data_IF_437104608123
#
_entry.id   IF_437104608123
#
_cell.length_a   1.000
_cell.length_b   1.000
_cell.length_c   1.000
_cell.angle_alpha   90.00
_cell.angle_beta   90.00
_cell.angle_gamma   90.00
#
_symmetry.space_group_name_H-M   'P 1'
#
loop_
_entity.id
_entity.type
_entity.pdbx_description
1 polymer ?
#
# COMPACT_ATOMS: atom_id res chain seq x y z
N UNK A 1 -20.57 -28.97 1.03
CA UNK A 1 -19.08 -28.54 1.11
C UNK A 1 -18.89 -29.22 0.00
N UNK A 2 -18.86 -30.65 0.27
CA UNK A 2 -18.26 -31.92 -1.03
C UNK A 2 -19.11 -31.57 -2.66
N UNK A 3 -19.96 -30.78 -2.68
CA UNK A 3 -20.78 -30.38 -4.19
C UNK A 3 -19.34 -29.20 -4.86
N UNK A 4 -19.39 -28.02 -3.45
CA UNK A 4 -18.14 -27.09 -4.23
C UNK A 4 -17.28 -27.53 -4.30
N UNK A 5 -16.53 -28.21 -3.69
CA UNK A 5 -15.14 -28.87 -3.65
C UNK A 5 -15.04 -29.59 -5.12
N UNK A 6 -16.16 -30.11 -5.69
CA UNK A 6 -16.08 -31.18 -6.77
C UNK A 6 -16.31 -30.33 -8.06
N UNK A 7 -16.89 -29.24 -8.02
CA UNK A 7 -17.10 -28.10 -9.08
C UNK A 7 -16.51 -27.06 -9.42
N UNK A 8 -15.57 -26.55 -8.08
CA UNK A 8 -15.03 -25.27 -7.90
C UNK A 8 -13.18 -25.37 -7.95
N UNK A 9 -12.40 -25.42 -8.91
CA UNK A 9 -10.75 -24.85 -8.16
C UNK A 9 -10.58 -24.50 -7.54
N UNK A 10 -10.69 -23.13 -7.40
CA UNK A 10 -10.80 -21.59 -7.15
C UNK A 10 -11.52 -21.14 -6.21
N UNK A 11 -11.38 -20.41 -4.82
CA UNK A 11 -12.40 -20.10 -4.05
C UNK A 11 -11.58 -18.92 -3.73
N UNK A 12 -12.89 -17.74 -3.87
CA UNK A 12 -11.97 -16.26 -3.17
C UNK A 12 -13.94 -16.11 -2.03
N UNK A 13 -12.80 -15.59 -0.81
CA UNK A 13 -13.70 -15.08 0.29
C UNK A 13 -13.47 -13.68 0.27
N UNK A 14 -14.58 -13.23 0.36
CA UNK A 14 -14.44 -11.58 0.73
C UNK A 14 -15.31 -11.32 1.36
N UNK A 15 -15.32 -10.35 2.71
CA UNK A 15 -15.95 -9.73 3.17
C UNK A 15 -16.58 -8.22 2.78
N UNK A 16 -17.68 -7.65 3.46
CA UNK A 16 -18.02 -6.08 2.92
C UNK A 16 -17.21 -5.33 3.91
N UNK A 17 -16.46 -5.09 4.10
CA UNK A 17 -15.33 -4.57 4.74
C UNK A 17 -14.74 -3.54 4.10
N UNK A 18 -14.56 -3.96 2.46
CA UNK A 18 -13.60 -3.58 1.59
C UNK A 18 -14.68 -2.73 0.28
N UNK A 19 -13.42 -1.89 -0.08
CA UNK A 19 -13.98 -1.42 -1.23
C UNK A 19 -12.88 -2.37 -2.34
N UNK A 20 -13.65 -2.44 -4.16
CA UNK A 20 -12.85 -2.65 -4.74
C UNK A 20 -14.01 -3.51 -5.68
N UNK A 21 -13.57 -4.34 -6.48
CA UNK A 21 -11.98 -4.11 -7.12
C UNK A 21 -11.76 -2.67 -8.16
N UNK A 22 -10.55 -2.24 -7.73
CA UNK A 22 -9.55 -1.13 -7.79
C UNK A 22 -8.55 -1.73 -9.33
N UNK A 23 -9.26 -1.84 -10.27
CA UNK A 23 -8.19 -1.90 -11.14
C UNK A 23 -8.17 -0.84 -12.17
N UNK A 24 -6.50 -0.79 -12.70
CA UNK A 24 -5.79 0.45 -13.99
C UNK A 24 -7.22 0.38 -14.99
N UNK A 25 -6.87 1.44 -15.91
CA UNK A 25 -8.17 1.37 -16.71
C UNK A 25 -7.57 0.60 -18.21
N UNK A 26 -6.59 0.41 -17.96
CA UNK A 26 -5.74 -0.87 -19.93
C UNK A 26 -6.08 -1.96 -19.19
N UNK A 27 -6.31 -2.79 -17.69
CA UNK A 27 -6.95 -3.85 -17.66
C UNK A 27 -8.58 -4.04 -17.53
N UNK A 28 -9.58 -2.61 -17.89
CA UNK A 28 -10.74 -2.69 -18.14
C UNK A 28 -11.17 -2.60 -19.54
N UNK A 29 -10.46 -2.17 -20.54
CA UNK A 29 -10.25 -1.70 -21.71
C UNK A 29 -10.35 -3.02 -22.73
N UNK A 30 -10.04 -3.98 -22.61
CA UNK A 30 -11.10 -4.91 -23.63
C UNK A 30 -12.24 -5.00 -23.81
N UNK A 31 -13.03 -4.02 -23.75
CA UNK A 31 -14.50 -4.11 -24.18
C UNK A 31 -15.19 -3.17 -24.43
N UNK A 32 -14.52 -1.91 -24.96
CA UNK A 32 -14.91 -1.13 -25.43
C UNK A 32 -14.41 -0.91 -26.86
N UNK A 33 -15.01 -1.21 -27.81
CA UNK A 33 -15.01 -0.79 -29.45
C UNK A 33 -14.77 -1.75 -30.25
N UNK A 34 -14.06 -3.03 -30.40
CA UNK A 34 -13.36 -3.65 -31.56
C UNK A 34 -14.12 -5.13 -31.86
N UNK A 35 -14.28 -5.27 -33.19
CA UNK A 35 -15.32 -6.32 -33.48
C UNK A 35 -14.77 -7.73 -32.87
N UNK A 36 -15.93 -8.42 -32.91
CA UNK A 36 -15.87 -9.65 -31.32
C UNK A 36 -15.25 -10.57 -31.78
N UNK A 37 -14.75 -10.65 -32.83
CA UNK A 37 -13.86 -11.86 -33.27
C UNK A 37 -11.98 -12.17 -33.85
N UNK A 38 -11.63 -10.92 -33.91
CA UNK A 38 -10.11 -10.72 -33.95
C UNK A 38 -9.29 -10.61 -33.14
N UNK A 39 -8.41 -12.16 -31.95
CA UNK A 39 -7.89 -11.75 -31.25
C UNK A 39 -8.19 -11.95 -29.16
N UNK A 40 -7.96 -12.85 -28.70
CA UNK A 40 -8.23 -12.46 -27.21
C UNK A 40 -6.87 -12.42 -26.53
N UNK A 41 -6.73 -11.27 -26.30
CA UNK A 41 -6.14 -10.52 -25.22
C UNK A 41 -7.38 -10.36 -24.10
N UNK A 42 -7.25 -11.86 -23.37
CA UNK A 42 -8.44 -12.23 -22.62
C UNK A 42 -8.22 -11.18 -21.36
N UNK A 43 -8.74 -10.10 -20.90
CA UNK A 43 -9.05 -9.01 -20.16
C UNK A 43 -9.19 -9.68 -18.57
N UNK A 44 -7.90 -9.78 -17.91
CA UNK A 44 -7.85 -10.28 -16.97
C UNK A 44 -8.64 -10.51 -15.92
N UNK A 45 -9.76 -11.04 -15.51
CA UNK A 45 -10.82 -11.06 -14.41
C UNK A 45 -9.80 -10.31 -13.30
N UNK A 46 -10.66 -10.02 -12.19
CA UNK A 46 -9.82 -9.41 -10.93
C UNK A 46 -9.89 -10.62 -10.46
N UNK A 47 -10.39 -11.51 -10.10
CA UNK A 47 -10.43 -12.46 -9.77
C UNK A 47 -9.39 -13.35 -10.05
N UNK A 48 -8.81 -13.49 -11.45
CA UNK A 48 -7.45 -14.45 -11.60
C UNK A 48 -5.56 -13.14 -11.24
N UNK A 49 -6.41 -12.24 -10.97
CA UNK A 49 -5.16 -11.16 -10.10
C UNK A 49 -4.49 -11.99 -8.72
N UNK A 50 -5.37 -12.69 -8.35
CA UNK A 50 -5.68 -13.75 -6.74
C UNK A 50 -5.67 -14.83 -7.28
N UNK A 51 -6.25 -15.33 -8.23
CA UNK A 51 -6.01 -16.85 -8.03
C UNK A 51 -4.96 -17.74 -9.14
N UNK A 52 -4.51 -16.74 -9.87
CA UNK A 52 -2.88 -17.15 -11.19
C UNK A 52 -2.25 -17.14 -10.13
N UNK A 53 -1.65 -16.63 -8.95
CA UNK A 53 -0.87 -16.87 -7.64
C UNK A 53 -1.29 -18.26 -6.99
N UNK A 54 -2.22 -18.69 -7.43
CA UNK A 54 -2.28 -19.91 -6.37
C UNK A 54 -2.02 -20.91 -7.13
N UNK A 55 -1.44 -21.91 -6.61
CA UNK A 55 0.02 -23.43 -7.39
C UNK A 55 -0.32 -24.25 -5.76
N UNK A 56 0.77 -24.85 -6.86
CA UNK A 56 1.06 -26.41 -5.99
C UNK A 56 1.47 -26.03 -4.62
N UNK A 57 2.59 -24.92 -4.88
CA UNK A 57 3.05 -24.29 -2.95
C UNK A 57 2.38 -23.63 -2.56
N UNK A 58 1.65 -22.76 -3.45
CA UNK A 58 0.89 -21.41 -2.88
C UNK A 58 -0.65 -22.09 -2.56
N UNK A 59 -1.72 -22.08 -1.13
CA UNK A 59 -2.45 -22.22 -0.92
C UNK A 59 -3.57 -20.98 -0.47
N UNK A 60 -2.93 -19.72 0.07
CA UNK A 60 -3.95 -18.86 0.27
C UNK A 60 -2.74 -17.98 -0.15
N UNK A 61 -4.06 -16.68 -1.00
CA UNK A 61 -3.61 -15.47 -1.24
C UNK A 61 -4.30 -14.68 -0.96
N UNK A 62 -3.50 -13.28 -0.47
CA UNK A 62 -4.80 -12.18 -0.14
C UNK A 62 -4.24 -10.90 -0.35
N UNK A 63 -4.77 -9.31 0.03
CA UNK A 63 -4.59 -8.30 -0.29
C UNK A 63 -3.01 -8.20 0.06
N UNK A 64 -2.63 -8.34 1.30
CA UNK A 64 -1.97 -7.32 1.87
C UNK A 64 -1.07 -8.47 2.71
N UNK A 65 0.18 -8.20 3.66
CA UNK A 65 0.54 -9.19 4.63
C UNK A 65 0.81 -8.28 5.89
N UNK A 66 0.23 -8.85 7.00
CA UNK A 66 0.24 -8.40 8.21
C UNK A 66 1.64 -8.93 8.83
N UNK A 67 2.26 -8.50 10.32
CA UNK A 67 3.24 -8.77 11.07
C UNK A 67 2.52 -8.67 12.39
N UNK A 68 1.43 -8.13 12.45
CA UNK A 68 0.91 -8.04 14.00
C UNK A 68 -0.03 -9.26 14.50
N UNK A 69 -0.01 -9.96 15.42
CA UNK A 69 1.05 -10.11 16.21
C UNK A 69 2.63 -10.69 15.50
N UNK A 70 1.83 -11.64 14.31
CA UNK A 70 2.90 -12.33 13.58
C UNK A 70 2.30 -12.17 12.04
N UNK A 71 3.45 -12.96 11.54
CA UNK A 71 3.10 -12.67 9.72
C UNK A 71 1.80 -13.76 9.81
N UNK A 72 0.89 -12.98 8.57
CA UNK A 72 -0.14 -13.40 8.15
C UNK A 72 -0.36 -12.41 6.85
N UNK A 73 -1.59 -13.56 5.79
CA UNK A 73 -2.08 -12.70 5.10
C UNK A 73 -3.57 -12.12 5.52
N UNK A 74 -3.32 -10.88 5.39
CA UNK A 74 -4.83 -10.01 5.97
C UNK A 74 -6.14 -10.68 5.70
N UNK A 75 -7.06 -10.34 5.96
CA UNK A 75 -8.58 -10.50 5.48
C UNK A 75 -8.48 -9.32 5.77
N UNK A 76 -9.70 -8.88 4.51
CA UNK A 76 -10.77 -9.55 4.50
C UNK A 76 -10.83 -11.02 2.40
N UNK A 77 -9.72 -10.60 1.99
CA UNK A 77 -9.66 -10.53 0.53
C UNK A 77 -8.47 -11.85 0.56
N UNK A 78 -9.14 -13.39 0.61
CA UNK A 78 -8.76 -14.14 -0.41
C UNK A 78 -8.54 -14.98 -1.41
N UNK A 79 -7.80 -15.79 -1.78
CA UNK A 79 -8.28 -16.93 -2.76
C UNK A 79 -7.13 -18.23 -2.22
N UNK A 80 -7.81 -18.93 -2.69
CA UNK A 80 -7.01 -20.59 -2.27
C UNK A 80 -7.25 -21.51 -3.48
N UNK A 81 -7.12 -22.73 -2.99
CA UNK A 81 -7.52 -23.92 -3.94
C UNK A 81 -8.71 -24.91 -3.13
N UNK A 82 -8.90 -25.80 -4.22
CA UNK A 82 -9.35 -26.98 -2.94
C UNK A 82 -8.83 -27.62 -1.87
N UNK A 83 -7.41 -27.60 -1.85
CA UNK A 83 -6.65 -27.54 -0.43
C UNK A 83 -6.46 -27.19 0.36
N UNK A 84 -6.17 -25.89 0.31
CA UNK A 84 -6.27 -24.73 0.75
C UNK A 84 -7.29 -24.46 1.57
N UNK A 85 -8.66 -24.55 0.70
CA UNK A 85 -9.90 -23.99 1.48
C UNK A 85 -10.22 -25.69 2.55
N UNK A 86 -10.04 -26.86 2.38
CA UNK A 86 -9.63 -28.08 3.08
C UNK A 86 -8.87 -27.77 4.44
N UNK A 87 -7.84 -27.17 4.51
CA UNK A 87 -7.15 -26.79 5.68
C UNK A 87 -7.91 -25.79 6.60
N UNK A 88 -8.23 -24.41 5.91
CA UNK A 88 -9.10 -23.47 6.28
C UNK A 88 -10.43 -24.57 7.26
N UNK A 89 -11.54 -25.40 6.62
CA UNK A 89 -11.98 -26.06 7.43
C UNK A 89 -11.87 -26.81 8.22
N UNK A 90 -10.54 -27.37 7.95
CA UNK A 90 -10.17 -28.73 9.11
C UNK A 90 -10.05 -27.95 10.47
N UNK A 91 -9.33 -26.91 9.94
CA UNK A 91 -8.47 -26.05 10.80
C UNK A 91 -9.51 -25.04 11.75
N UNK A 92 -10.77 -24.90 11.23
CA UNK A 92 -12.13 -24.08 11.81
C UNK A 92 -11.63 -22.54 11.86
N UNK A 93 -10.87 -22.28 11.03
CA UNK A 93 -10.68 -21.05 9.92
C UNK A 93 -11.88 -20.10 9.88
N UNK A 94 -12.94 -20.94 9.04
CA UNK A 94 -14.19 -20.50 8.64
C UNK A 94 -15.68 -21.12 9.83
N UNK A 95 -15.00 -21.21 10.47
CA UNK A 95 -16.14 -21.32 11.48
C UNK A 95 -16.77 -20.02 12.03
N UNK A 96 -18.09 -20.06 13.12
CA UNK A 96 -18.58 -18.95 13.55
C UNK A 96 -17.49 -18.31 14.45
N UNK A 97 -17.08 -17.13 15.08
CA UNK A 97 -16.38 -16.41 16.10
C UNK A 97 -17.93 -15.71 16.93
N UNK A 98 -17.59 -16.00 18.24
CA UNK A 98 -18.86 -14.85 19.25
C UNK A 98 -18.01 -13.61 19.84
N UNK A 99 -16.70 -13.69 19.65
CA UNK A 99 -15.75 -12.81 19.73
C UNK A 99 -14.57 -12.16 18.90
N UNK A 100 -14.74 -10.94 18.92
CA UNK A 100 -13.68 -10.84 17.95
C UNK A 100 -12.35 -10.54 17.94
N UNK A 101 -11.73 -10.98 19.52
CA UNK A 101 -10.52 -11.30 19.48
C UNK A 101 -9.85 -12.98 19.25
N UNK A 102 -11.28 -13.60 19.42
CA UNK A 102 -11.42 -15.27 19.17
C UNK A 102 -11.33 -14.78 17.37
N UNK A 103 -12.08 -13.80 16.88
CA UNK A 103 -12.03 -14.16 15.14
C UNK A 103 -10.81 -13.76 14.55
N UNK A 104 -10.00 -12.71 15.00
CA UNK A 104 -8.92 -12.44 14.92
C UNK A 104 -7.94 -13.89 14.90
N UNK A 105 -7.54 -14.41 15.82
CA UNK A 105 -6.89 -15.50 16.37
C UNK A 105 -7.09 -16.71 15.59
N UNK A 106 -8.18 -17.60 15.78
CA UNK A 106 -8.61 -18.44 14.77
C UNK A 106 -9.02 -18.18 13.48
N UNK A 107 -9.10 -17.35 13.02
CA UNK A 107 -9.41 -16.94 11.50
C UNK A 107 -8.48 -16.21 10.61
N UNK A 108 -8.06 -15.24 10.68
CA UNK A 108 -7.46 -14.06 10.36
C UNK A 108 -5.30 -14.85 10.49
N UNK A 109 -5.47 -15.52 11.33
CA UNK A 109 -3.75 -15.73 11.91
C UNK A 109 -3.69 -16.97 11.61
N UNK A 110 -5.01 -17.33 12.58
CA UNK A 110 -5.29 -18.77 12.17
C UNK A 110 -5.24 -19.49 10.69
N UNK A 111 -5.43 -18.88 9.36
CA UNK A 111 -5.61 -18.96 8.27
C UNK A 111 -4.29 -19.23 7.78
N UNK A 112 -3.51 -18.78 7.95
CA UNK A 112 -1.90 -18.53 7.51
C UNK A 112 -0.97 -19.56 8.00
N UNK A 113 -1.49 -19.59 9.71
CA UNK A 113 -0.28 -20.46 10.54
C UNK A 113 -1.15 -22.02 10.20
N UNK A 114 -2.44 -22.44 9.89
CA UNK A 114 -2.85 -23.96 9.48
C UNK A 114 -2.64 -24.03 7.89
N UNK A 115 -2.07 -23.09 6.94
CA UNK A 115 -1.65 -23.48 5.63
C UNK A 115 0.04 -23.42 5.79
N UNK A 116 1.01 -22.57 6.31
CA UNK A 116 1.92 -22.71 6.72
C UNK A 116 2.61 -24.02 7.46
N UNK A 117 1.96 -24.42 8.60
CA UNK A 117 2.13 -25.45 9.17
C UNK A 117 1.56 -26.86 8.06
N UNK A 118 1.05 -27.08 7.49
CA UNK A 118 0.96 -28.04 6.23
C UNK A 118 2.06 -28.58 5.27
N UNK A 119 3.17 -27.57 5.44
CA UNK A 119 3.96 -27.32 4.45
C UNK A 119 3.82 -27.02 3.16
N UNK A 120 2.88 -25.41 2.92
CA UNK A 120 2.68 -25.08 2.04
C UNK A 120 3.09 -23.40 2.44
N UNK A 121 2.95 -22.64 1.14
CA UNK A 121 3.19 -21.24 1.19
C UNK A 121 2.10 -20.43 1.20
N UNK A 122 1.99 -18.77 1.03
CA UNK A 122 1.41 -18.25 1.35
C UNK A 122 2.19 -16.74 0.54
N UNK A 123 1.05 -16.28 -0.34
CA UNK A 123 1.57 -15.06 -1.18
C UNK A 123 0.48 -14.01 -0.62
N UNK A 124 1.02 -12.59 -1.72
CA UNK A 124 -0.18 -11.44 -1.57
C UNK A 124 -0.14 -10.36 -2.84
N UNK A 125 -0.73 -9.44 -2.56
CA UNK A 125 -0.50 -8.91 -4.24
C UNK A 125 0.75 -7.21 -3.92
N UNK A 126 0.76 -7.59 -2.80
CA UNK A 126 1.71 -6.50 -2.38
C UNK A 126 3.19 -6.72 -3.45
N UNK A 127 3.93 -5.49 -3.88
CA UNK A 127 4.99 -5.62 -4.90
C UNK A 127 6.00 -5.94 -3.80
N UNK A 128 6.31 -5.24 -2.89
CA UNK A 128 7.10 -5.62 -1.48
C UNK A 128 7.94 -6.74 -1.81
N UNK A 129 6.72 -7.54 -1.60
CA UNK A 129 6.75 -9.17 -1.80
C UNK A 129 7.27 -9.92 -2.53
N UNK A 130 7.36 -9.23 -4.33
CA UNK A 130 7.38 -9.96 -5.56
C UNK A 130 8.54 -10.62 -5.25
N UNK A 131 8.27 -12.15 -5.43
CA UNK A 131 9.24 -12.91 -5.61
C UNK A 131 10.15 -13.57 -4.27
N UNK A 132 9.21 -13.19 -3.07
CA UNK A 132 9.84 -13.55 -1.87
C UNK A 132 9.04 -14.65 -0.96
N UNK A 133 9.69 -15.43 -0.99
CA UNK A 133 8.94 -16.99 -0.14
C UNK A 133 8.70 -16.34 1.22
N UNK A 134 7.62 -15.73 1.79
CA UNK A 134 7.17 -15.51 3.40
C UNK A 134 6.88 -16.50 4.18
N UNK A 135 7.21 -17.26 3.44
CA UNK A 135 7.24 -18.94 4.85
C UNK A 135 8.95 -18.45 5.34
N UNK A 136 9.87 -18.18 4.35
CA UNK A 136 10.84 -17.73 4.67
C UNK A 136 11.30 -16.72 5.79
N UNK A 137 10.29 -15.45 5.79
CA UNK A 137 10.17 -14.35 6.72
C UNK A 137 10.17 -14.70 7.92
N UNK A 138 8.53 -15.54 7.86
CA UNK A 138 8.90 -16.42 9.26
C UNK A 138 9.73 -17.35 9.74
N UNK A 139 10.39 -17.89 8.85
CA UNK A 139 11.32 -18.94 9.60
C UNK A 139 12.41 -18.09 10.19
N UNK A 140 12.76 -16.99 9.31
CA UNK A 140 14.32 -16.18 9.82
C UNK A 140 14.01 -15.30 10.50
N UNK A 141 12.67 -15.11 11.18
CA UNK A 141 11.88 -13.50 11.98
C UNK A 141 12.43 -12.71 11.30
N UNK A 142 12.72 -12.48 9.63
CA UNK A 142 12.58 -10.99 9.06
C UNK A 142 11.74 -10.01 9.58
N UNK A 143 11.56 -9.03 9.62
CA UNK A 143 11.08 -7.91 9.85
C UNK A 143 10.32 -7.97 8.71
N UNK A 144 8.92 -8.00 8.54
CA UNK A 144 7.80 -7.95 7.26
C UNK A 144 7.09 -6.43 7.90
N UNK A 145 6.82 -5.25 6.76
CA UNK A 145 6.21 -4.26 7.36
C UNK A 145 5.93 -3.44 8.59
N UNK A 146 7.00 -2.81 8.96
CA UNK A 146 7.82 -2.11 9.91
C UNK A 146 7.34 -3.16 11.14
N UNK A 147 7.54 -4.57 11.54
CA UNK A 147 6.59 -5.22 12.23
C UNK A 147 5.01 -5.27 12.38
N UNK A 148 4.24 -4.34 12.09
CA UNK A 148 3.03 -4.64 12.05
C UNK A 148 2.00 -4.50 10.49
N UNK A 149 1.01 -3.47 10.87
CA UNK A 149 -0.36 -3.57 9.79
C UNK A 149 0.17 -2.31 8.59
N UNK A 150 0.54 -2.79 6.97
CA UNK A 150 0.39 -2.25 6.14
C UNK A 150 -0.39 -0.92 5.81
N UNK A 151 -1.24 -1.42 6.71
CA UNK A 151 -2.72 0.26 6.34
C UNK A 151 -2.03 0.89 7.32
N UNK A 152 -1.54 0.83 8.14
CA UNK A 152 -0.59 2.30 9.45
C UNK A 152 -0.11 3.18 8.37
N UNK A 153 -0.08 4.23 8.64
CA UNK A 153 1.20 5.38 8.17
C UNK A 153 2.35 4.79 8.84
N UNK A 154 3.20 5.13 7.70
CA UNK A 154 4.80 4.79 7.33
C UNK A 154 5.07 3.13 7.10
N UNK A 155 4.29 2.25 7.58
CA UNK A 155 4.47 0.44 8.30
C UNK A 155 4.72 -0.01 6.64
N UNK A 156 4.01 1.12 5.46
CA UNK A 156 4.73 -0.14 4.52
C UNK A 156 5.71 0.94 3.31
N UNK A 157 7.15 1.06 4.02
CA UNK A 157 8.42 1.82 3.56
C UNK A 157 8.11 2.99 2.82
N UNK A 158 6.80 4.11 4.35
CA UNK A 158 6.74 5.56 3.98
C UNK A 158 5.26 5.37 2.79
N UNK A 159 4.89 4.33 1.91
CA UNK A 159 3.96 4.50 1.35
C UNK A 159 2.83 3.61 2.07
N UNK A 160 1.31 4.94 1.79
CA UNK A 160 0.40 4.31 1.88
C UNK A 160 -0.33 2.90 0.79
N UNK A 161 -1.10 1.78 1.68
CA UNK A 161 -1.04 0.75 0.59
C UNK A 161 -1.65 1.24 -0.60
N UNK A 162 -1.45 1.37 -1.86
CA UNK A 162 -1.83 1.08 -2.88
C UNK A 162 -3.34 0.56 -3.53
N UNK A 163 -4.58 1.42 -3.98
CA UNK A 163 -5.53 0.79 -4.36
C UNK A 163 -5.71 -0.32 -5.53
N UNK A 164 -4.33 0.04 -6.46
CA UNK A 164 -4.51 -0.39 -7.61
C UNK A 164 -3.50 -1.36 -7.63
N UNK A 165 -2.72 -1.56 -6.80
CA UNK A 165 -2.15 -2.78 -6.48
C UNK A 165 -2.65 -4.06 -5.74
N UNK A 166 -3.14 -3.56 -4.58
CA UNK A 166 -4.10 -4.74 -3.57
C UNK A 166 -5.42 -4.95 -4.43
N UNK A 167 -5.66 -4.22 -5.09
CA UNK A 167 -7.38 -4.28 -5.75
C UNK A 167 -8.66 -3.92 -4.69
N UNK A 168 -8.43 -4.18 -3.70
CA UNK A 168 -9.35 -4.36 -2.82
C UNK A 168 -8.74 -3.43 -0.96
N UNK A 169 -9.47 -2.43 -0.90
CA UNK A 169 -8.82 -1.48 0.85
C UNK A 169 -10.20 -1.57 1.50
N UNK A 170 -9.45 -2.02 2.74
CA UNK A 170 -10.27 -1.59 3.94
C UNK A 170 -11.24 -0.31 3.64
N UNK A 171 -12.64 -0.45 4.20
CA UNK A 171 -13.33 1.10 3.80
C UNK A 171 -14.52 0.77 5.37
N UNK A 172 -13.58 0.92 6.54
CA UNK A 172 -14.38 0.49 7.63
C UNK A 172 -14.14 2.69 8.10
N UNK A 173 -15.50 2.11 8.57
CA UNK A 173 -16.33 3.93 8.49
C UNK A 173 -16.10 4.56 9.97
N UNK A 174 -15.14 3.39 10.94
CA UNK A 174 -14.39 3.86 12.30
C UNK A 174 -12.69 4.21 12.28
N UNK A 175 -12.21 3.95 11.40
CA UNK A 175 -11.36 4.93 10.91
C UNK A 175 -11.51 6.50 10.60
N UNK A 176 -11.15 7.50 10.97
CA UNK A 176 -11.36 8.98 10.67
C UNK A 176 -10.66 9.10 9.34
N UNK A 177 -9.83 8.27 9.01
CA UNK A 177 -9.30 8.02 7.72
C UNK A 177 -9.52 6.93 6.53
N UNK A 178 -11.22 6.71 6.77
CA UNK A 178 -11.41 6.26 5.08
C UNK A 178 -10.90 7.76 4.29
N UNK A 179 -9.27 6.34 3.81
CA UNK A 179 -8.73 7.33 3.20
C UNK A 179 -9.48 8.40 2.01
N UNK A 180 -9.10 9.97 2.08
CA UNK A 180 -9.41 10.12 0.84
C UNK A 180 -9.13 9.82 -0.32
N UNK A 181 -7.99 9.07 -0.70
CA UNK A 181 -7.77 7.99 -1.50
C UNK A 181 -8.65 6.80 -2.18
N UNK A 182 -9.03 6.44 -1.07
CA UNK A 182 -9.96 5.34 -1.00
C UNK A 182 -11.60 5.86 -1.69
N UNK A 183 -12.10 7.13 -1.25
CA UNK A 183 -13.24 7.86 -1.50
C UNK A 183 -12.81 8.60 -3.09
N UNK A 184 -11.63 8.96 -3.50
CA UNK A 184 -11.61 9.32 -4.76
C UNK A 184 -10.99 8.32 -5.76
N UNK A 185 -10.54 6.95 -5.41
CA UNK A 185 -10.89 6.35 -6.56
C UNK A 185 -11.72 5.50 -6.92
N UNK A 186 -13.09 5.28 -5.84
CA UNK A 186 -14.09 5.11 -5.57
C UNK A 186 -14.90 5.92 -6.82
N UNK A 187 -14.60 7.29 -6.33
CA UNK A 187 -15.65 8.53 -7.45
C UNK A 187 -14.97 7.85 -8.96
N UNK A 188 -13.72 7.43 -8.94
CA UNK A 188 -13.20 7.32 -10.21
C UNK A 188 -14.05 6.28 -10.97
N UNK A 189 -14.04 5.21 -10.15
CA UNK A 189 -14.62 4.32 -11.18
C UNK A 189 -16.12 4.15 -11.07
N UNK A 190 -16.99 4.82 -10.38
CA UNK A 190 -18.50 5.07 -10.74
C UNK A 190 -18.82 6.07 -11.42
N UNK A 191 -17.38 6.92 -12.25
CA UNK A 191 -17.67 7.93 -13.24
C UNK A 191 -18.31 9.18 -12.33
N UNK A 192 -18.00 9.68 -11.42
CA UNK A 192 -18.50 10.35 -10.14
C UNK A 192 -17.54 11.84 -10.59
N UNK A 193 -16.38 11.47 -11.37
CA UNK A 193 -15.57 12.96 -11.49
C UNK A 193 -16.32 13.93 -12.19
N UNK A 194 -16.33 14.96 -11.51
CA UNK A 194 -16.16 16.57 -12.35
C UNK A 194 -14.75 16.27 -12.52
N UNK A 195 -15.16 16.99 -14.34
CA UNK A 195 -13.26 17.24 -14.70
C UNK A 195 -12.66 18.12 -14.33
N UNK A 196 -13.56 19.50 -13.70
CA UNK A 196 -12.97 20.76 -13.69
C UNK A 196 -12.90 20.88 -11.52
N UNK A 197 -12.86 20.07 -10.97
CA UNK A 197 -13.07 19.50 -9.37
C UNK A 197 -11.49 18.84 -9.58
N UNK A 198 -10.61 19.68 -9.01
CA UNK A 198 -9.08 19.44 -8.53
C UNK A 198 -8.98 20.04 -6.80
N UNK A 199 -8.90 18.91 -6.10
CA UNK A 199 -8.60 19.47 -4.92
C UNK A 199 -7.68 20.57 -5.00
N UNK A 200 -6.39 20.25 -5.61
CA UNK A 200 -5.45 21.61 -5.46
C UNK A 200 -6.15 22.65 -5.57
N UNK A 201 -7.27 23.12 -6.26
CA UNK A 201 -7.37 24.13 -6.28
C UNK A 201 -8.62 24.70 -5.65
N UNK A 202 -8.66 23.69 -4.69
CA UNK A 202 -10.03 23.91 -3.41
C UNK A 202 -9.21 24.60 -2.30
N UNK A 203 -10.19 25.62 -1.86
CA UNK A 203 -9.32 26.40 -0.31
C UNK A 203 -8.84 25.31 0.68
N UNK A 204 -9.26 24.15 0.81
CA UNK A 204 -8.86 23.29 1.93
C UNK A 204 -7.33 22.46 0.98
N UNK A 205 -7.22 22.10 -0.45
CA UNK A 205 -6.20 21.37 -0.84
C UNK A 205 -5.28 22.63 -0.68
N UNK A 206 -5.26 24.09 -1.13
CA UNK A 206 -4.73 24.98 -1.17
C UNK A 206 -3.77 24.97 0.17
N UNK A 207 -4.46 24.69 1.75
CA UNK A 207 -4.26 24.87 2.46
C UNK A 207 -3.54 23.65 3.05
N UNK A 208 -3.79 22.55 2.63
CA UNK A 208 -3.16 21.31 2.56
C UNK A 208 -1.60 21.61 1.92
N UNK A 209 -1.61 21.94 0.73
CA UNK A 209 -0.31 21.97 0.05
C UNK A 209 0.48 23.28 0.75
N UNK A 210 0.22 24.33 1.69
CA UNK A 210 0.66 25.22 2.51
C UNK A 210 1.30 24.47 3.57
N UNK A 211 0.31 23.85 4.46
CA UNK A 211 0.54 22.89 6.04
C UNK A 211 1.88 22.01 5.16
N UNK A 212 1.93 21.30 3.92
CA UNK A 212 2.92 20.13 3.67
C UNK A 212 4.14 21.06 3.54
N UNK A 213 4.26 22.49 3.41
CA UNK A 213 5.72 22.98 2.61
C UNK A 213 6.01 23.47 4.12
N UNK A 214 5.36 23.55 5.03
CA UNK A 214 5.51 24.08 6.59
C UNK A 214 6.13 23.19 6.86
N UNK A 215 5.38 22.08 7.56
CA UNK A 215 5.97 20.91 7.77
C UNK A 215 7.15 20.44 7.79
N UNK A 216 7.77 20.88 6.01
CA UNK A 216 8.99 20.09 5.37
C UNK A 216 10.19 21.64 5.81
N UNK A 217 9.72 22.48 5.98
CA UNK A 217 10.42 23.88 6.43
C UNK A 217 10.57 23.48 7.53
N UNK A 218 9.38 23.33 8.78
CA UNK A 218 10.26 22.72 10.02
C UNK A 218 10.95 21.71 10.76
N UNK A 219 11.11 20.49 9.27
CA UNK A 219 12.04 19.81 9.46
C UNK A 219 13.04 20.04 9.14
N UNK A 220 13.11 20.47 8.26
CA UNK A 220 14.50 20.79 7.67
C UNK A 220 15.45 21.96 8.79
N UNK A 221 14.32 22.59 9.19
CA UNK A 221 15.37 23.45 10.89
C UNK A 221 15.66 22.71 11.52
N UNK A 222 14.52 21.59 12.22
CA UNK A 222 14.59 20.71 13.24
C UNK A 222 15.97 20.00 12.72
N UNK A 223 16.36 19.75 11.92
CA UNK A 223 17.23 18.43 11.09
C UNK A 223 18.53 18.82 10.85
N UNK A 224 18.79 20.30 10.92
CA UNK A 224 19.92 20.97 10.18
C UNK A 224 19.75 21.04 8.30
N UNK A 225 18.84 20.48 8.28
CA UNK A 225 19.04 19.64 6.36
C UNK A 225 19.87 20.55 5.51
N UNK A 226 20.16 20.56 4.93
CA UNK A 226 20.89 21.54 3.65
C UNK A 226 20.70 20.95 2.54
N UNK A 227 20.41 22.14 1.74
CA UNK A 227 19.75 21.82 0.08
C UNK A 227 20.96 21.77 -1.02
N UNK A 228 20.98 20.34 -1.48
CA UNK A 228 22.23 20.16 -2.46
C UNK A 228 21.80 20.89 -3.74
N UNK A 229 22.04 22.34 -3.14
CA UNK A 229 21.70 23.18 -4.68
C UNK A 229 22.79 22.94 -5.89
N UNK A 230 23.73 22.08 -5.74
CA UNK A 230 24.18 21.98 -7.28
C UNK A 230 23.65 20.71 -7.93
N UNK A 231 22.78 19.89 -7.80
CA UNK A 231 21.52 18.57 -7.77
C UNK A 231 20.68 19.46 -8.51
N UNK A 232 19.87 20.21 -7.45
CA UNK A 232 18.93 20.76 -7.78
C UNK A 232 18.84 21.82 -9.06
N UNK A 233 19.72 22.71 -9.40
CA UNK A 233 20.20 23.28 -10.39
C UNK A 233 20.44 22.51 -11.66
N UNK A 234 20.98 21.17 -11.34
CA UNK A 234 21.28 20.47 -12.76
C UNK A 234 19.60 20.28 -13.68
N UNK A 235 18.68 20.28 -12.65
CA UNK A 235 17.34 19.92 -12.99
C UNK A 235 16.04 20.92 -12.62
N UNK A 236 16.51 22.34 -12.41
CA UNK A 236 16.04 23.22 -12.50
C UNK A 236 16.88 24.66 -12.00
N UNK A 237 17.51 24.97 -13.12
CA UNK A 237 18.22 26.01 -12.86
C UNK A 237 17.30 27.54 -12.38
N UNK A 238 16.12 27.42 -12.91
CA UNK A 238 15.00 28.63 -11.98
C UNK A 238 15.32 28.54 -10.72
N UNK A 239 15.24 27.32 -9.72
CA UNK A 239 14.77 26.84 -8.74
C UNK A 239 15.99 27.57 -7.50
N UNK A 240 17.10 27.85 -8.06
CA UNK A 240 18.59 28.44 -7.13
C UNK A 240 18.69 30.07 -7.41
N UNK A 241 18.49 30.80 -7.20
CA UNK A 241 18.60 32.88 -7.12
C UNK A 241 20.60 32.61 -7.34
N UNK A 242 21.51 31.69 -6.53
CA UNK A 242 22.63 31.88 -6.42
C UNK A 242 22.83 32.56 -5.09
N UNK A 243 22.07 33.42 -4.78
CA UNK A 243 22.30 34.29 -3.38
C UNK A 243 23.00 34.29 -2.38
N UNK A 244 22.36 32.56 -1.88
CA UNK A 244 22.75 32.24 -0.39
C UNK A 244 22.07 30.70 -0.62
N UNK A 245 22.97 29.80 0.16
CA UNK A 245 22.00 28.48 0.40
C UNK A 245 20.40 28.74 0.90
N UNK A 246 20.02 29.93 1.90
CA UNK A 246 19.46 30.31 2.68
C UNK A 246 17.68 30.53 2.13
N UNK A 247 18.38 31.39 0.90
CA UNK A 247 17.51 31.97 0.44
C UNK A 247 16.67 30.80 -1.14
N UNK A 248 17.75 30.06 -1.30
CA UNK A 248 17.53 29.21 -2.43
C UNK A 248 16.53 27.91 -1.89
N UNK A 249 17.02 27.67 -0.68
CA UNK A 249 16.07 26.84 0.32
C UNK A 249 14.59 27.34 0.20
N UNK A 250 14.39 28.38 0.90
CA UNK A 250 13.34 28.88 1.09
C UNK A 250 12.54 29.59 -0.48
N UNK A 251 13.04 29.42 -1.70
CA UNK A 251 12.48 29.98 -3.15
C UNK A 251 11.82 28.04 -3.65
N UNK A 252 12.70 27.72 -3.10
CA UNK A 252 12.25 25.85 -3.47
C UNK A 252 11.26 25.73 -2.52
N UNK A 253 11.22 25.28 -1.74
CA UNK A 253 10.42 25.45 -0.72
C UNK A 253 8.52 25.32 -0.88
N UNK A 254 8.92 26.71 -1.16
CA UNK A 254 7.78 27.70 -1.26
C UNK A 254 7.43 27.73 -2.46
N UNK A 255 8.06 27.37 -3.56
CA UNK A 255 7.41 27.47 -4.96
C UNK A 255 7.73 26.55 -5.73
N UNK A 256 8.69 25.47 -5.52
CA UNK A 256 8.91 24.28 -6.86
C UNK A 256 8.78 22.78 -5.66
N UNK A 257 9.02 23.03 -4.15
CA UNK A 257 8.82 21.67 -3.73
C UNK A 257 8.14 20.48 -4.47
N UNK A 258 6.93 21.51 -4.85
CA UNK A 258 5.32 20.38 -4.96
C UNK A 258 5.58 20.37 -6.50
N UNK A 259 6.46 20.47 -7.65
CA UNK A 259 6.11 20.88 -8.32
C UNK A 259 7.42 18.91 -9.09
N UNK A 260 7.62 18.24 -8.49
CA UNK A 260 7.99 16.95 -8.67
C UNK A 260 9.43 16.85 -9.08
N UNK A 261 10.25 18.25 -9.00
CA UNK A 261 11.69 18.25 -8.96
C UNK A 261 12.08 17.36 -8.62
N UNK A 262 13.35 16.32 -8.94
CA UNK A 262 14.38 15.77 -8.06
C UNK A 262 15.03 16.80 -7.03
N UNK A 263 15.43 16.50 -5.86
CA UNK A 263 16.05 17.58 -4.76
C UNK A 263 17.03 16.53 -3.81
N UNK A 264 17.79 16.84 -3.28
CA UNK A 264 18.43 16.31 -2.20
C UNK A 264 18.93 17.27 -0.64
N UNK A 265 18.21 16.58 0.39
CA UNK A 265 19.21 17.23 1.60
C UNK A 265 19.93 16.39 2.29
N UNK A 266 21.20 17.26 2.36
CA UNK A 266 21.96 16.34 3.35
C UNK A 266 21.73 16.71 4.89
N UNK A 267 21.81 15.91 6.18
CA UNK A 267 21.67 16.07 7.35
C UNK A 267 22.70 15.63 8.06
N UNK A 268 23.24 16.65 9.11
CA UNK A 268 24.41 16.29 9.53
C UNK A 268 24.68 15.13 10.51
N UNK A 269 25.90 14.52 10.25
CA UNK A 269 25.51 13.02 10.74
C UNK A 269 25.26 13.05 12.60
N UNK A 270 25.94 13.73 12.99
CA UNK A 270 25.81 13.81 14.84
C UNK A 270 24.14 14.15 14.98
N UNK A 271 22.98 14.92 14.27
CA UNK A 271 21.78 15.23 14.08
C UNK A 271 21.19 13.98 14.00
N UNK A 272 21.78 12.79 12.72
CA UNK A 272 20.82 12.13 12.75
C UNK A 272 20.71 11.00 13.12
N UNK A 273 21.82 10.34 14.35
CA UNK A 273 21.79 10.09 15.11
C UNK A 273 21.44 9.77 16.33
N UNK A 274 20.98 11.33 16.74
CA UNK A 274 20.07 11.42 17.92
C UNK A 274 18.87 11.08 18.43
N UNK A 275 18.63 10.23 19.33
CA UNK A 275 17.40 9.81 19.87
C UNK A 275 15.79 10.86 20.20
N UNK A 276 15.98 11.92 20.03
CA UNK A 276 14.69 13.20 20.29
C UNK A 276 14.75 13.26 18.74
N UNK A 277 15.22 12.79 17.60
CA UNK A 277 15.36 13.52 15.97
C UNK A 277 15.34 12.09 14.90
N UNK A 278 14.45 10.88 15.36
CA UNK A 278 14.61 10.10 15.00
C UNK A 278 13.59 10.19 12.91
N UNK A 279 12.99 11.33 13.13
CA UNK A 279 12.83 11.35 11.68
C UNK A 279 13.61 11.98 10.72
N UNK A 280 14.48 12.61 11.85
CA UNK A 280 15.91 13.39 10.46
C UNK A 280 17.00 11.96 9.82
N UNK A 281 16.69 11.05 10.69
CA UNK A 281 16.97 9.21 9.55
C UNK A 281 16.59 9.61 8.51
N UNK A 282 15.19 9.36 8.17
CA UNK A 282 14.02 9.64 7.07
C UNK A 282 14.67 10.72 5.78
N UNK A 283 15.03 11.64 6.64
CA UNK A 283 15.44 12.99 5.05
C UNK A 283 16.74 12.33 4.74
N UNK A 284 18.29 11.98 5.85
CA UNK A 284 18.87 11.21 5.49
C UNK A 284 19.13 10.14 4.50
N UNK A 285 18.41 8.87 5.14
CA UNK A 285 18.28 7.78 4.34
C UNK A 285 17.03 7.47 3.24
N UNK A 286 16.06 8.44 2.96
CA UNK A 286 14.85 8.54 1.74
C UNK A 286 15.17 9.63 1.09
N UNK A 287 15.63 10.78 1.50
CA UNK A 287 15.46 11.98 0.79
C UNK A 287 13.99 12.35 0.69
N UNK A 288 13.50 11.81 0.88
CA UNK A 288 11.51 11.46 1.21
C UNK A 288 10.95 12.11 2.84
N UNK A 289 10.87 13.15 2.99
CA UNK A 289 10.39 13.14 4.45
C UNK A 289 9.06 12.85 3.86
N UNK A 290 8.70 12.33 5.17
CA UNK A 290 6.98 12.09 5.46
C UNK A 290 6.77 13.52 5.74
N UNK A 291 5.28 13.78 5.05
CA UNK A 291 4.71 15.69 4.55
C UNK A 291 3.40 15.34 4.93
N UNK A 292 2.98 14.04 5.72
CA UNK A 292 1.48 14.09 6.25
C UNK A 292 1.15 14.69 7.38
N UNK A 293 -0.14 15.40 7.42
CA UNK A 293 -0.28 16.03 8.30
C UNK A 293 -0.41 15.36 9.70
#
# INVERSE_FOLDING_TARGET
MNALLSHYSHFILLDSTVRGPFLPRYVHQARSGGSRWDSPQAVKSWVSVLTDRVGPEVKLVGRSVSCEPELHVQAPVWATDRQGLRLLLKNGVLDCAMEEASARERHELGATRAVLNAGYHVDCLMLRYQGINLARLREYGLPCTGRDNPSSPLLNDGLPVNPLEVIFVLANRHFLASDALVRRYTDYFLGRVDLEDNQATTLRGQAALEARRQRLAGMVASCGATLDRKHLATRCPGCVSGKSLEVDQEIFIKNHVMKGYDFQFSVPTAIANHPPQAFCEAFARYQAPDLTP
#
